data_IF_731031713160
#
_entry.id   IF_731031713160
#
_cell.length_a   1.000
_cell.length_b   1.000
_cell.length_c   1.000
_cell.angle_alpha   90.00
_cell.angle_beta   90.00
_cell.angle_gamma   90.00
#
_symmetry.space_group_name_H-M   'P 1'
#
loop_
_entity.id
_entity.type
_entity.pdbx_description
1 polymer ?
#
# COMPACT_ATOMS: atom_id res chain seq x y z
N UNK A 1 -5.52 17.63 20.86
CA UNK A 1 -6.21 17.11 20.18
C UNK A 1 -7.48 16.46 20.47
N UNK A 2 -8.59 16.25 21.30
CA UNK A 2 -9.43 15.70 21.30
C UNK A 2 -10.83 16.27 20.93
N UNK A 3 -10.87 17.29 19.79
CA UNK A 3 -11.84 18.18 19.34
C UNK A 3 -12.65 17.61 18.17
N UNK A 4 -11.98 17.11 17.27
CA UNK A 4 -12.53 16.07 15.70
C UNK A 4 -13.44 15.32 16.02
N UNK A 5 -12.44 14.00 16.61
CA UNK A 5 -13.09 12.97 16.89
C UNK A 5 -14.57 12.93 17.23
N UNK A 6 -14.81 13.83 18.52
CA UNK A 6 -16.52 14.01 19.12
C UNK A 6 -16.98 14.71 18.50
N UNK A 7 -17.06 15.82 16.94
CA UNK A 7 -17.49 16.37 16.31
C UNK A 7 -18.17 15.39 15.06
N UNK A 8 -18.12 14.42 14.96
CA UNK A 8 -17.94 12.91 14.05
C UNK A 8 -19.65 12.63 14.35
N UNK A 9 -20.17 12.94 13.44
CA UNK A 9 -21.87 12.02 13.43
C UNK A 9 -21.87 10.74 13.48
N UNK A 10 -22.83 9.93 13.92
CA UNK A 10 -23.17 8.81 14.67
C UNK A 10 -23.02 8.16 13.45
N UNK A 11 -23.31 7.54 11.91
CA UNK A 11 -22.99 7.92 11.13
C UNK A 11 -21.73 7.16 10.72
N UNK A 12 -20.91 8.30 10.49
CA UNK A 12 -19.47 8.56 10.04
C UNK A 12 -19.03 7.94 10.98
N UNK A 13 -18.94 7.91 12.48
CA UNK A 13 -18.49 6.34 13.57
C UNK A 13 -18.50 5.55 13.25
N UNK A 14 -20.07 5.02 12.54
CA UNK A 14 -20.32 3.59 12.04
C UNK A 14 -19.32 3.04 10.79
N UNK A 15 -19.02 3.84 9.87
CA UNK A 15 -18.46 3.90 8.65
C UNK A 15 -16.70 3.40 9.35
N UNK A 16 -16.27 4.63 9.68
CA UNK A 16 -15.27 4.58 10.12
C UNK A 16 -14.96 3.07 11.41
N UNK A 17 -15.93 2.70 11.93
CA UNK A 17 -15.72 1.40 12.49
C UNK A 17 -15.78 0.34 11.81
N UNK A 18 -16.87 0.14 10.78
CA UNK A 18 -16.31 -0.72 9.81
C UNK A 18 -15.52 -0.68 8.76
N UNK A 19 -14.53 0.20 8.40
CA UNK A 19 -13.58 0.24 8.00
C UNK A 19 -12.09 -0.14 9.00
N UNK A 20 -12.15 0.16 10.19
CA UNK A 20 -11.63 -0.25 11.15
C UNK A 20 -11.66 -1.83 11.13
N UNK A 21 -12.60 -2.57 11.03
CA UNK A 21 -12.99 -3.67 10.83
C UNK A 21 -12.50 -4.71 9.81
N UNK A 22 -11.99 -3.87 9.13
CA UNK A 22 -11.30 -4.61 7.62
C UNK A 22 -9.74 -4.26 7.46
N UNK A 23 -9.47 -3.18 7.82
CA UNK A 23 -8.05 -2.32 7.91
C UNK A 23 -7.15 -3.56 8.67
N UNK A 24 -8.00 -3.80 10.07
CA UNK A 24 -6.83 -4.72 11.08
C UNK A 24 -7.03 -6.24 10.53
N UNK A 25 -7.84 -6.47 9.98
CA UNK A 25 -7.40 -7.93 9.07
C UNK A 25 -6.55 -8.02 8.26
N UNK A 26 -6.78 -6.93 7.21
CA UNK A 26 -6.07 -6.92 6.22
C UNK A 26 -4.35 -6.96 6.34
N UNK A 27 -4.24 -6.00 7.41
CA UNK A 27 -2.71 -5.44 7.61
C UNK A 27 -2.36 -6.51 8.57
N UNK A 28 -3.17 -7.50 9.19
CA UNK A 28 -2.50 -8.66 10.22
C UNK A 28 -2.32 -9.67 9.44
N UNK A 29 -2.73 -10.09 7.88
CA UNK A 29 -2.79 -10.97 7.49
C UNK A 29 -1.71 -10.62 6.56
N UNK A 30 -1.62 -9.94 5.94
CA UNK A 30 -0.07 -9.32 5.35
C UNK A 30 0.90 -9.84 5.92
N UNK A 31 1.33 -9.11 7.02
CA UNK A 31 2.32 -9.24 7.89
C UNK A 31 2.69 -10.83 8.56
N UNK A 32 1.45 -11.68 7.88
CA UNK A 32 2.15 -13.08 8.02
C UNK A 32 2.64 -13.64 6.96
N UNK A 33 2.26 -12.57 5.89
CA UNK A 33 3.14 -13.39 4.54
C UNK A 33 4.21 -12.75 3.87
N UNK A 34 4.41 -11.67 5.00
CA UNK A 34 6.15 -11.19 4.49
C UNK A 34 6.13 -9.47 5.49
N UNK A 35 7.07 -8.79 4.79
CA UNK A 35 7.07 -7.40 5.96
C UNK A 35 6.20 -6.06 5.21
N UNK A 36 5.85 -5.73 5.63
CA UNK A 36 4.61 -4.70 5.50
C UNK A 36 5.39 -3.38 6.35
N UNK A 37 5.64 -2.53 5.03
CA UNK A 37 6.11 -0.84 5.25
C UNK A 37 4.73 -0.06 4.13
N UNK A 38 4.55 0.95 5.28
CA UNK A 38 3.36 2.00 4.91
C UNK A 38 4.60 3.00 4.45
N UNK A 39 4.05 3.33 2.97
CA UNK A 39 4.93 4.65 2.37
C UNK A 39 3.84 5.51 1.89
N UNK A 40 4.21 6.62 2.35
CA UNK A 40 3.47 8.47 2.35
C UNK A 40 3.65 9.62 1.80
N UNK A 41 3.38 10.62 1.52
CA UNK A 41 3.73 11.66 1.04
C UNK A 41 3.15 12.66 2.06
N UNK A 42 2.57 12.17 3.14
CA UNK A 42 1.84 13.23 4.26
C UNK A 42 3.12 13.26 5.04
N UNK A 43 2.82 14.76 6.25
CA UNK A 43 4.10 15.04 6.72
C UNK A 43 3.95 13.89 8.08
N UNK A 44 5.33 13.86 8.74
CA UNK A 44 5.20 12.96 9.91
C UNK A 44 4.82 13.88 11.40
N UNK A 45 3.83 13.52 12.09
CA UNK A 45 3.28 12.00 12.58
C UNK A 45 1.74 12.38 12.01
N UNK A 46 1.50 12.35 10.65
CA UNK A 46 0.56 12.48 10.62
C UNK A 46 -0.15 11.39 10.28
N UNK A 47 0.13 10.49 10.12
CA UNK A 47 -0.51 9.11 9.59
C UNK A 47 -0.78 8.29 11.39
N UNK A 48 -0.06 8.50 12.83
CA UNK A 48 -0.30 8.19 13.71
C UNK A 48 -1.32 9.09 14.31
N UNK A 49 -1.54 10.49 14.03
CA UNK A 49 -2.12 11.07 14.62
C UNK A 49 -3.79 10.68 13.90
N UNK A 50 -3.60 10.44 12.60
CA UNK A 50 -4.90 9.79 11.98
C UNK A 50 -5.58 8.98 12.46
N UNK A 51 -4.68 8.07 13.11
CA UNK A 51 -5.12 6.40 13.27
C UNK A 51 -5.75 6.72 14.93
N UNK A 52 -5.20 7.69 15.52
CA UNK A 52 -5.74 7.39 17.31
C UNK A 52 -6.72 8.30 17.02
N UNK A 53 -6.86 9.25 16.28
CA UNK A 53 -8.26 10.21 15.92
C UNK A 53 -9.22 9.51 15.08
N UNK A 54 -9.27 8.89 14.17
CA UNK A 54 -10.40 7.89 13.46
C UNK A 54 -10.02 6.41 13.09
N UNK A 55 -9.11 6.36 13.40
CA UNK A 55 -9.03 5.02 13.35
C UNK A 55 -8.52 3.71 14.77
N UNK A 56 -8.78 4.35 16.02
CA UNK A 56 -7.89 3.89 16.89
C UNK A 56 -8.04 2.01 17.22
N UNK A 57 -8.94 1.60 16.50
CA UNK A 57 -8.50 0.09 16.61
C UNK A 57 -6.64 -0.35 15.74
N UNK A 58 -6.25 0.61 14.83
CA UNK A 58 -5.86 0.21 14.56
C UNK A 58 -4.21 0.87 14.60
N UNK A 59 -4.09 1.12 15.78
CA UNK A 59 -3.11 2.21 16.67
C UNK A 59 -2.22 1.03 16.64
N UNK A 60 -2.18 0.09 17.89
CA UNK A 60 -1.38 -0.66 18.10
C UNK A 60 -0.58 -1.48 17.34
N UNK A 61 -1.51 -1.51 15.77
CA UNK A 61 -0.49 -2.56 14.43
C UNK A 61 0.09 -1.53 13.83
N UNK A 62 -0.03 -0.37 13.86
CA UNK A 62 0.46 0.74 13.43
C UNK A 62 2.12 1.27 14.05
N UNK A 63 1.92 0.74 15.62
CA UNK A 63 3.28 0.69 15.95
C UNK A 63 4.46 -0.55 15.59
N UNK A 64 3.94 -1.50 14.81
CA UNK A 64 4.69 -2.18 14.03
C UNK A 64 5.07 -1.94 12.83
N UNK A 65 4.10 -1.72 12.09
CA UNK A 65 4.82 -1.09 10.82
C UNK A 65 5.04 -0.09 10.30
N UNK A 66 6.22 -0.32 10.27
CA UNK A 66 7.44 1.09 9.41
C UNK A 66 6.53 1.82 8.73
N UNK A 67 6.64 2.88 9.04
CA UNK A 67 5.68 4.08 8.23
C UNK A 67 7.42 4.85 7.14
N UNK A 68 6.90 5.31 6.63
CA UNK A 68 8.25 6.51 5.76
C UNK A 68 7.58 7.38 5.08
N UNK A 69 7.89 8.25 5.54
CA UNK A 69 6.96 9.50 5.11
C UNK A 69 8.51 10.12 3.31
N UNK A 70 7.63 9.66 2.67
CA UNK A 70 8.22 9.89 1.53
C UNK A 70 8.74 11.57 1.48
N UNK A 71 8.02 12.26 1.67
CA UNK A 71 8.11 14.28 1.18
C UNK A 71 9.79 14.39 2.27
N UNK A 72 10.25 13.98 3.36
CA UNK A 72 11.09 13.67 4.35
C UNK A 72 12.66 13.50 3.94
N UNK A 73 12.80 12.46 3.26
CA UNK A 73 13.85 11.81 2.33
C UNK A 73 14.14 13.03 1.48
N UNK A 74 13.13 14.01 0.57
CA UNK A 74 14.06 14.52 -0.32
C UNK A 74 14.39 15.75 0.35
N UNK A 75 13.79 16.24 1.68
CA UNK A 75 14.48 17.63 2.31
C UNK A 75 15.92 17.43 2.73
N UNK A 76 16.76 15.58 3.18
CA UNK A 76 17.61 15.83 3.56
C UNK A 76 18.64 15.52 2.06
N UNK A 77 18.23 15.24 0.90
CA UNK A 77 19.04 14.90 -0.49
C UNK A 77 19.28 15.78 -0.62
N UNK A 78 18.52 17.40 -0.72
CA UNK A 78 19.07 18.74 -1.31
C UNK A 78 17.73 18.10 -2.69
N UNK A 79 17.08 19.56 -3.31
CA UNK A 79 16.56 19.58 -4.54
C UNK A 79 16.98 20.16 -5.98
N UNK A 80 18.49 19.36 -5.97
CA UNK A 80 19.09 20.16 -7.52
C UNK A 80 18.49 19.14 -8.47
N UNK A 81 17.58 20.03 -8.87
CA UNK A 81 17.19 19.41 -10.25
C UNK A 81 15.83 19.28 -10.94
N UNK A 82 14.85 18.87 -9.99
CA UNK A 82 13.80 18.45 -10.08
C UNK A 82 12.92 19.57 -10.68
N UNK A 83 12.17 19.47 -12.11
CA UNK A 83 11.46 20.31 -12.28
C UNK A 83 10.06 20.44 -11.72
N UNK A 84 9.22 21.57 -11.27
CA UNK A 84 8.29 21.88 -10.40
C UNK A 84 6.76 21.29 -10.49
N UNK A 85 7.02 20.40 -11.13
CA UNK A 85 5.42 19.90 -11.94
C UNK A 85 5.01 18.67 -10.60
N UNK A 86 3.99 19.72 -9.77
CA UNK A 86 4.10 19.24 -8.55
C UNK A 86 3.42 17.44 -8.69
N UNK A 87 3.03 17.10 -9.35
CA UNK A 87 2.87 15.35 -9.80
C UNK A 87 3.49 14.89 -9.63
N UNK A 88 4.79 15.05 -10.49
CA UNK A 88 5.90 14.52 -10.56
C UNK A 88 6.74 14.29 -9.82
N UNK A 89 6.98 15.75 -8.63
CA UNK A 89 7.60 15.29 -7.15
C UNK A 89 6.71 14.44 -6.61
N UNK A 90 5.71 14.00 -6.14
CA UNK A 90 4.71 13.40 -5.51
C UNK A 90 5.07 12.13 -5.90
N UNK A 91 5.14 11.40 -6.73
CA UNK A 91 5.66 9.97 -7.57
C UNK A 91 6.87 9.67 -7.27
N UNK A 92 7.90 10.68 -7.55
CA UNK A 92 9.26 10.48 -7.49
C UNK A 92 10.29 10.18 -5.88
N UNK A 93 9.11 10.97 -4.92
CA UNK A 93 9.69 10.91 -3.69
C UNK A 93 8.92 9.61 -3.28
N UNK A 94 8.27 9.25 -3.56
CA UNK A 94 7.22 7.69 -3.31
C UNK A 94 8.14 6.71 -4.07
N UNK A 95 8.48 6.85 -5.02
CA UNK A 95 9.24 5.91 -5.64
C UNK A 95 10.64 5.52 -5.14
N UNK A 96 11.21 6.92 -5.22
CA UNK A 96 12.35 6.73 -4.07
C UNK A 96 12.21 5.84 -2.45
N UNK A 97 11.63 6.34 -1.65
CA UNK A 97 11.14 5.50 -0.63
C UNK A 97 10.77 4.22 -0.67
N UNK A 98 10.07 3.67 -1.83
CA UNK A 98 9.94 2.30 -1.98
C UNK A 98 11.33 1.80 -2.64
N UNK A 99 12.20 2.47 -3.46
CA UNK A 99 12.98 1.43 -3.52
C UNK A 99 14.39 1.86 -1.97
N UNK A 100 14.36 2.33 -1.32
CA UNK A 100 15.43 2.54 -0.23
C UNK A 100 14.51 1.23 0.29
N UNK A 101 13.15 1.45 1.07
CA UNK A 101 12.70 -0.06 1.44
C UNK A 101 13.22 -1.49 0.91
N UNK A 102 12.72 -1.47 -0.22
CA UNK A 102 13.15 -2.89 -1.46
C UNK A 102 14.16 -3.29 -1.38
N UNK A 103 15.54 -1.90 -1.08
CA UNK A 103 16.96 -1.82 -0.61
C UNK A 103 17.16 -2.76 0.23
N UNK A 104 16.69 -1.98 1.37
CA UNK A 104 17.44 -2.09 2.86
C UNK A 104 16.34 -3.74 3.25
N UNK A 105 15.64 -3.66 2.70
CA UNK A 105 14.85 -5.36 3.14
C UNK A 105 15.77 -6.49 2.31
N UNK A 106 16.10 -6.22 0.61
CA UNK A 106 16.30 -7.43 0.44
C UNK A 106 18.34 -7.25 0.23
N UNK A 107 19.11 -6.44 0.48
CA UNK A 107 20.32 -6.48 1.23
C UNK A 107 20.69 -6.63 2.57
N UNK A 108 20.15 -7.81 3.03
CA UNK A 108 20.31 -8.11 4.00
C UNK A 108 21.18 -9.54 4.85
N UNK A 109 20.93 -10.21 3.27
CA UNK A 109 21.44 -11.86 3.52
C UNK A 109 22.37 -11.70 1.55
N UNK A 110 23.51 -12.35 2.03
CA UNK A 110 23.77 -12.68 0.77
C UNK A 110 22.80 -14.25 -0.06
N UNK A 111 22.67 -14.24 -1.41
CA UNK A 111 22.30 -15.33 -1.67
C UNK A 111 21.06 -15.65 -1.82
N UNK A 112 20.25 -14.70 -1.74
CA UNK A 112 18.91 -14.62 -1.74
C UNK A 112 18.46 -15.10 -3.56
N UNK A 113 17.35 -15.91 -3.52
CA UNK A 113 17.31 -16.48 -4.56
C UNK A 113 15.94 -16.06 -5.57
N UNK A 114 15.27 -15.38 -4.88
CA UNK A 114 14.00 -14.89 -5.72
C UNK A 114 13.14 -14.12 -4.85
N UNK A 115 12.62 -12.72 -5.34
CA UNK A 115 12.14 -11.55 -4.84
C UNK A 115 10.68 -11.11 -5.46
N UNK A 116 9.49 -10.73 -3.96
CA UNK A 116 8.59 -10.65 -4.39
C UNK A 116 7.77 -9.72 -4.07
N UNK A 117 7.57 -8.88 -4.02
CA UNK A 117 7.15 -7.69 -4.11
C UNK A 117 5.39 -7.19 -4.44
N UNK A 118 4.79 -7.16 -3.59
CA UNK A 118 3.05 -6.41 -3.64
C UNK A 118 3.20 -5.19 -3.01
N UNK A 119 2.91 -3.89 -4.16
CA UNK A 119 2.79 -2.65 -3.86
C UNK A 119 0.92 -2.98 -4.14
N UNK A 120 0.42 -1.98 -3.28
CA UNK A 120 -1.10 -1.55 -3.08
C UNK A 120 -1.11 0.17 -2.99
N UNK A 121 -2.25 0.62 -4.11
CA UNK A 121 -1.77 1.91 -3.50
C UNK A 121 -3.43 2.38 -4.85
N UNK A 122 -3.83 4.09 -4.79
CA UNK A 122 -4.56 4.10 -5.36
C UNK A 122 -4.42 5.33 -6.58
N UNK A 123 -3.30 5.00 -6.75
CA UNK A 123 -2.29 5.84 -8.06
C UNK A 123 -1.64 5.38 -8.62
N UNK A 124 -1.91 5.51 -10.07
CA UNK A 124 -1.47 4.22 -11.32
C UNK A 124 0.31 4.59 -11.37
N UNK A 125 0.74 5.89 -11.12
CA UNK A 125 2.14 6.43 -11.22
C UNK A 125 2.92 5.36 -9.88
N UNK A 126 2.33 5.08 -8.76
CA UNK A 126 2.81 4.18 -7.92
C UNK A 126 3.23 2.74 -8.66
N UNK A 127 2.34 2.50 -9.60
CA UNK A 127 2.99 1.25 -10.27
C UNK A 127 4.03 0.96 -10.84
N UNK A 128 4.46 2.14 -12.03
CA UNK A 128 5.46 2.53 -12.48
C UNK A 128 6.65 2.29 -11.47
N UNK A 129 6.66 3.05 -10.72
CA UNK A 129 7.58 3.25 -9.22
C UNK A 129 8.24 2.64 -8.87
N UNK A 130 7.38 1.19 -8.80
CA UNK A 130 7.82 -0.23 -8.30
C UNK A 130 8.42 -1.07 -9.45
N UNK A 131 8.08 -1.26 -10.48
CA UNK A 131 8.61 -1.56 -11.71
C UNK A 131 10.16 -1.24 -12.00
N UNK A 132 9.99 0.09 -12.02
CA UNK A 132 11.21 0.92 -12.04
C UNK A 132 12.39 0.81 -10.92
N UNK A 133 12.29 0.40 -10.07
CA UNK A 133 12.75 0.22 -8.42
C UNK A 133 13.19 -1.18 -8.60
N UNK A 134 12.22 -2.09 -8.39
CA UNK A 134 12.51 -3.71 -9.50
C UNK A 134 13.85 -3.80 -10.88
N UNK A 135 13.35 -3.16 -11.49
CA UNK A 135 14.22 -2.91 -12.79
C UNK A 135 15.56 -2.32 -12.33
N UNK A 136 15.98 -1.56 -11.75
CA UNK A 136 16.90 -0.62 -11.23
C UNK A 136 17.92 -1.03 -10.48
N UNK A 137 17.25 -1.94 -9.06
CA UNK A 137 18.13 -2.45 -8.21
C UNK A 137 18.43 -3.76 -8.27
N UNK A 138 17.32 -5.38 -9.04
CA UNK A 138 17.62 -6.70 -8.33
C UNK A 138 18.03 -7.31 -9.97
N UNK A 139 18.92 -6.49 -10.67
CA UNK A 139 19.59 -7.10 -12.29
C UNK A 139 20.23 -8.29 -11.92
N UNK A 140 20.94 -9.06 -10.69
CA UNK A 140 21.13 -10.49 -10.63
C UNK A 140 20.13 -11.80 -10.66
N UNK A 141 18.87 -11.39 -10.21
CA UNK A 141 17.86 -12.06 -9.76
C UNK A 141 16.10 -11.81 -10.14
N UNK A 142 15.24 -13.03 -10.37
CA UNK A 142 14.07 -12.77 -10.88
C UNK A 142 13.40 -12.01 -9.86
N UNK A 143 12.42 -11.06 -9.98
CA UNK A 143 11.60 -10.65 -9.20
C UNK A 143 9.83 -10.44 -9.65
N UNK A 144 9.16 -11.30 -8.63
CA UNK A 144 7.93 -10.99 -9.22
C UNK A 144 7.29 -9.52 -8.97
N UNK A 145 6.60 -8.74 -9.46
CA UNK A 145 6.14 -7.64 -9.42
C UNK A 145 4.60 -7.45 -8.97
N UNK A 146 3.73 -7.55 -8.18
CA UNK A 146 2.35 -7.36 -7.89
C UNK A 146 2.10 -5.78 -8.00
N UNK A 147 0.88 -5.62 -8.38
CA UNK A 147 0.77 -4.18 -8.26
C UNK A 147 -1.06 -4.27 -8.50
N UNK A 148 -1.36 -3.63 -7.40
CA UNK A 148 -2.73 -3.41 -7.07
C UNK A 148 -2.92 -2.12 -7.18
N UNK A 149 -3.74 -1.63 -8.03
CA UNK A 149 -4.86 -0.08 -8.27
C UNK A 149 -6.16 -0.21 -7.53
N UNK A 150 -6.06 0.57 -6.25
CA UNK A 150 -7.31 0.75 -5.52
C UNK A 150 -7.92 1.78 -6.26
N UNK A 151 -10.20 1.95 -6.44
CA UNK A 151 -10.74 3.23 -6.61
C UNK A 151 -9.82 4.40 -6.00
N UNK A 152 -9.86 5.32 -6.95
CA UNK A 152 -9.44 6.69 -6.38
C UNK A 152 -10.76 7.52 -6.03
N UNK A 153 -10.18 7.99 -4.70
CA UNK A 153 -11.77 9.05 -3.95
C UNK A 153 -12.64 7.73 -4.08
N UNK A 154 -13.15 6.77 -3.06
CA UNK A 154 -13.73 6.14 -3.06
C UNK A 154 -14.68 6.53 -1.33
N UNK A 155 -15.79 6.25 -1.35
CA UNK A 155 -16.71 6.35 -0.02
C UNK A 155 -16.31 5.72 0.40
N UNK A 156 -16.30 5.64 2.46
CA UNK A 156 -16.15 4.51 2.83
C UNK A 156 -16.21 3.34 2.63
N UNK A 157 -17.96 3.21 2.14
CA UNK A 157 -18.08 1.37 2.47
C UNK A 157 -17.77 1.28 0.77
N UNK A 158 -17.62 2.01 -0.05
CA UNK A 158 -16.72 1.56 -1.07
C UNK A 158 -15.17 1.20 -0.99
N UNK A 159 -14.28 2.09 -0.11
CA UNK A 159 -13.26 0.98 0.32
C UNK A 159 -13.53 0.44 1.52
N UNK A 160 -14.34 -0.03 2.16
CA UNK A 160 -14.38 -1.28 2.70
C UNK A 160 -14.66 -2.43 1.94
N UNK A 161 -15.16 -2.21 1.06
CA UNK A 161 -15.77 -3.34 -0.38
C UNK A 161 -14.27 -3.67 -0.88
N UNK A 162 -13.55 -2.64 -1.43
CA UNK A 162 -12.35 -3.45 -2.13
C UNK A 162 -11.76 -3.25 -1.28
N UNK A 163 -11.14 -3.33 0.22
CA UNK A 163 -10.68 -3.60 1.10
C UNK A 163 -10.85 -5.01 1.62
N UNK A 164 -12.30 -5.36 1.21
CA UNK A 164 -12.59 -6.80 1.77
C UNK A 164 -12.24 -7.90 0.57
N UNK A 165 -11.93 -7.57 -0.73
CA UNK A 165 -11.90 -8.24 -1.82
C UNK A 165 -10.34 -8.37 -1.49
N UNK A 166 -9.72 -7.57 -1.64
CA UNK A 166 -8.17 -7.28 -1.07
C UNK A 166 -8.23 -8.03 -0.31
N UNK A 167 -8.21 -8.24 1.34
CA UNK A 167 -7.93 -9.25 1.93
C UNK A 167 -8.75 -10.53 1.47
N UNK A 168 -9.15 -10.86 0.72
CA UNK A 168 -9.70 -12.44 0.65
C UNK A 168 -8.75 -12.72 -0.55
N UNK A 169 -8.10 -11.92 -1.84
CA UNK A 169 -7.12 -12.08 -2.59
C UNK A 169 -5.95 -12.38 -2.57
N UNK A 170 -5.53 -12.07 -1.64
CA UNK A 170 -4.18 -11.08 -1.05
C UNK A 170 -3.80 -12.49 -1.53
N UNK A 171 -3.60 -13.40 -0.43
CA UNK A 171 -2.96 -15.09 0.05
C UNK A 171 -2.67 -15.61 -1.64
N UNK A 172 -3.73 -15.36 -2.62
CA UNK A 172 -3.23 -16.08 -3.96
C UNK A 172 -2.56 -15.20 -4.64
N UNK A 173 -3.11 -13.99 -4.68
CA UNK A 173 -1.46 -12.84 -4.72
C UNK A 173 -0.27 -13.44 -4.65
N UNK A 174 -0.01 -13.06 -3.26
CA UNK A 174 1.20 -13.40 -3.39
C UNK A 174 1.49 -14.67 -3.30
N UNK A 175 1.10 -15.65 -3.52
CA UNK A 175 1.29 -17.62 -4.03
C UNK A 175 1.66 -16.89 -5.62
N UNK A 176 1.12 -16.69 -6.11
CA UNK A 176 1.15 -16.29 -8.15
C UNK A 176 2.32 -16.06 -8.23
N UNK A 177 2.95 -17.17 -8.71
CA UNK A 177 4.94 -17.32 -9.71
C UNK A 177 4.43 -16.22 -10.99
N UNK A 178 3.96 -15.89 -10.46
CA UNK A 178 3.63 -14.53 -11.70
C UNK A 178 3.91 -12.94 -11.46
N UNK A 179 4.05 -12.05 -12.43
CA UNK A 179 3.54 -10.88 -12.05
C UNK A 179 2.00 -10.78 -11.76
N UNK A 180 1.76 -9.60 -11.49
CA UNK A 180 0.30 -9.75 -11.14
C UNK A 180 0.01 -8.00 -11.50
N UNK A 181 -1.12 -7.51 -12.27
CA UNK A 181 -1.65 -6.12 -12.00
C UNK A 181 -3.22 -6.44 -12.48
N UNK A 182 -3.51 -5.65 -11.26
CA UNK A 182 -4.92 -5.53 -10.82
C UNK A 182 -5.46 -4.15 -10.61
N UNK A 183 -6.28 -4.02 -11.59
CA UNK A 183 -7.06 -2.07 -11.45
C UNK A 183 -8.54 -2.78 -10.67
N UNK A 184 -8.68 -2.26 -9.57
CA UNK A 184 -10.15 -2.38 -9.22
C UNK A 184 -11.41 -1.30 -9.63
N UNK A 185 -10.39 -0.51 -10.75
CA UNK A 185 -11.46 0.13 -11.79
C UNK A 185 -11.49 -0.37 -13.16
N UNK A 186 -10.91 -1.40 -13.57
CA UNK A 186 -11.04 -1.96 -14.83
C UNK A 186 -12.57 -2.38 -15.25
N UNK A 187 -13.15 -3.02 -16.42
CA UNK A 187 -13.94 -3.25 -16.83
C UNK A 187 -14.88 -4.28 -15.94
N UNK A 188 -15.54 -4.91 -15.99
CA UNK A 188 -16.47 -6.13 -15.51
C UNK A 188 -16.33 -7.03 -16.23
N UNK A 189 -15.11 -7.62 -17.52
CA UNK A 189 -14.57 -8.65 -17.99
C UNK A 189 -13.43 -9.13 -17.49
N UNK A 190 -12.41 -7.97 -17.13
CA UNK A 190 -11.33 -7.90 -16.05
C UNK A 190 -11.64 -8.66 -15.02
N UNK A 191 -12.40 -7.65 -14.11
CA UNK A 191 -12.94 -7.75 -13.02
C UNK A 191 -13.45 -9.38 -12.54
N UNK A 192 -14.01 -9.98 -13.71
CA UNK A 192 -14.35 -11.02 -13.68
C UNK A 192 -13.09 -12.10 -13.95
N UNK A 193 -11.93 -12.01 -14.75
CA UNK A 193 -10.81 -12.64 -15.04
C UNK A 193 -10.07 -13.10 -13.33
N UNK A 194 -10.16 -11.75 -12.72
CA UNK A 194 -9.73 -11.64 -11.22
C UNK A 194 -10.35 -12.64 -10.33
N UNK A 195 -11.23 -12.12 -10.81
CA UNK A 195 -12.18 -13.02 -9.30
C UNK A 195 -12.21 -14.80 -9.69
N UNK A 196 -12.01 -15.11 -10.88
CA UNK A 196 -11.68 -16.69 -11.25
C UNK A 196 -10.33 -16.78 -10.84
N UNK A 197 -8.98 -16.20 -10.39
CA UNK A 197 -8.19 -16.44 -10.75
C UNK A 197 -7.35 -16.58 -8.61
N UNK A 198 -8.41 -15.26 -8.37
CA UNK A 198 -7.90 -14.72 -6.90
C UNK A 198 -9.17 -14.78 -6.05
N UNK A 199 -10.20 -14.95 -6.57
CA UNK A 199 -11.64 -14.81 -5.82
C UNK A 199 -11.17 -16.61 -5.01
N UNK A 200 -11.55 -16.40 -3.34
CA UNK A 200 -11.80 -17.52 -3.12
C UNK A 200 -13.29 -18.17 -3.28
N UNK A 201 -12.88 -19.24 -4.26
CA UNK A 201 -14.12 -20.67 -4.11
C UNK A 201 -14.40 -21.34 -2.95
N UNK A 202 -13.80 -20.95 -1.69
CA UNK A 202 -14.11 -21.71 -0.23
C UNK A 202 -13.87 -21.12 0.81
N UNK A 203 -15.07 -20.52 1.16
CA UNK A 203 -15.91 -21.29 1.91
C UNK A 203 -16.92 -21.62 1.87
#
# INVERSE_FOLDING_TARGET
>A
NGQLRSRLGRETRRELKMLQDIVVPLLRQAMTMGKVILVTNAKAPWVDISCRSFLPQLEALMGEIPTIYALELVKENGLDGFDQETGCLLTETKARAMREAVSQFYSRYPGQTWKNIVSVGDAYFEHDAIRQVVAGNLQEKPCRTKTIKLLEGPTVAGMVVQLSILNSWLPQIVRADTDVDIDMSADEEQVNHWVGLYGDLQN
#
